data_IF_607311741000
#
_entry.id   IF_607311741000
#
_cell.length_a   1.000
_cell.length_b   1.000
_cell.length_c   1.000
_cell.angle_alpha   90.00
_cell.angle_beta   90.00
_cell.angle_gamma   90.00
#
_symmetry.space_group_name_H-M   'P 1'
#
loop_
_entity.id
_entity.type
_entity.pdbx_description
1 polymer ?
#
# COMPACT_ATOMS: atom_id res chain seq x y z
N UNK A 1 -1.05 19.06 12.31
CA UNK A 1 -1.84 19.35 10.97
C UNK A 1 -3.29 19.71 11.02
N UNK A 2 -3.52 20.85 10.08
CA UNK A 2 -4.92 21.15 10.21
C UNK A 2 -6.56 19.90 9.79
N UNK A 3 -7.36 20.02 10.59
CA UNK A 3 -8.51 19.75 10.36
C UNK A 3 -8.61 19.48 8.69
N UNK A 4 -8.77 20.55 7.71
CA UNK A 4 -8.91 19.99 6.24
C UNK A 4 -8.37 18.74 5.97
N UNK A 5 -6.91 18.87 6.84
CA UNK A 5 -5.81 18.30 5.99
C UNK A 5 -6.16 17.26 6.46
N UNK A 6 -7.10 16.63 7.38
CA UNK A 6 -6.99 15.06 8.15
C UNK A 6 -7.92 14.45 7.34
N UNK A 7 -9.42 15.33 6.85
CA UNK A 7 -11.04 15.50 6.00
C UNK A 7 -10.14 15.03 4.65
N UNK A 8 -8.71 15.83 4.02
CA UNK A 8 -8.37 15.43 2.64
C UNK A 8 -7.98 14.50 2.70
N UNK A 9 -7.02 13.69 3.99
CA UNK A 9 -6.49 12.65 3.90
C UNK A 9 -7.31 11.16 3.87
N UNK A 10 -9.01 11.81 4.68
CA UNK A 10 -9.89 10.24 4.93
C UNK A 10 -10.13 10.03 3.60
N UNK A 11 -11.10 11.11 2.90
CA UNK A 11 -11.55 11.22 1.79
C UNK A 11 -10.83 10.82 0.54
N UNK A 12 -9.34 11.08 0.44
CA UNK A 12 -8.71 10.53 -0.62
C UNK A 12 -8.67 9.35 -0.12
N UNK A 13 -7.83 8.40 1.15
CA UNK A 13 -7.60 7.53 0.93
C UNK A 13 -8.91 6.44 1.12
N UNK A 14 -10.05 6.68 1.15
CA UNK A 14 -10.94 6.09 1.09
C UNK A 14 -11.33 5.81 -0.64
N UNK A 15 -11.43 6.74 -1.38
CA UNK A 15 -11.17 6.60 -3.27
C UNK A 15 -10.03 5.70 -3.29
N UNK A 16 -9.04 5.72 -2.64
CA UNK A 16 -7.58 4.65 -3.07
C UNK A 16 -8.08 3.41 -2.72
N UNK A 17 -8.55 3.26 -1.80
CA UNK A 17 -9.11 1.62 -1.04
C UNK A 17 -9.96 1.41 -2.15
N UNK A 18 -10.43 1.64 -2.56
CA UNK A 18 -12.01 1.22 -3.86
C UNK A 18 -11.20 0.81 -5.03
N UNK A 19 -10.59 1.99 -5.57
CA UNK A 19 -9.74 2.00 -6.94
C UNK A 19 -8.96 0.75 -6.78
N UNK A 20 -8.12 0.74 -5.86
CA UNK A 20 -6.99 -0.72 -5.60
C UNK A 20 -7.31 -1.68 -5.36
N UNK A 21 -8.79 -2.04 -4.52
CA UNK A 21 -9.16 -3.38 -4.40
C UNK A 21 -10.26 -3.56 -5.76
N UNK A 22 -11.03 -2.79 -6.44
CA UNK A 22 -11.17 -2.62 -7.48
C UNK A 22 -10.14 -3.69 -8.72
N UNK A 23 -8.75 -2.91 -8.35
CA UNK A 23 -7.84 -2.80 -9.46
C UNK A 23 -6.82 -4.19 -9.15
N UNK A 24 -7.16 -4.89 -8.14
CA UNK A 24 -5.95 -6.43 -7.36
C UNK A 24 -7.30 -6.94 -7.77
N UNK A 25 -8.91 -6.91 -7.19
CA UNK A 25 -9.64 -7.98 -8.08
C UNK A 25 -9.51 -8.01 -9.39
N UNK A 26 -9.76 -7.32 -10.27
CA UNK A 26 -9.56 -7.82 -12.07
C UNK A 26 -8.36 -8.14 -12.15
N UNK A 27 -7.15 -8.09 -11.38
CA UNK A 27 -5.72 -8.68 -11.38
C UNK A 27 -5.65 -10.21 -11.37
N UNK A 28 -6.32 -10.46 -10.39
CA UNK A 28 -7.16 -11.81 -9.50
C UNK A 28 -7.24 -12.53 -10.69
N UNK A 29 -8.81 -11.57 -11.16
CA UNK A 29 -9.91 -12.45 -11.95
C UNK A 29 -9.09 -12.91 -13.37
N UNK A 30 -8.68 -11.25 -13.82
CA UNK A 30 -8.31 -11.17 -15.25
C UNK A 30 -6.89 -12.11 -16.06
N UNK A 31 -5.87 -12.26 -14.74
CA UNK A 31 -4.72 -12.71 -15.17
C UNK A 31 -4.21 -14.06 -14.51
N UNK A 32 -4.64 -14.26 -13.10
CA UNK A 32 -4.82 -15.20 -12.25
C UNK A 32 -5.86 -15.96 -12.75
N UNK A 33 -7.10 -16.03 -12.97
CA UNK A 33 -7.75 -16.76 -12.79
C UNK A 33 -9.01 -17.18 -11.40
N UNK A 34 -8.52 -16.13 -10.48
CA UNK A 34 -9.01 -16.24 -9.74
C UNK A 34 -10.53 -15.52 -9.15
N UNK A 35 -11.58 -15.86 -9.37
CA UNK A 35 -12.90 -14.74 -9.40
C UNK A 35 -13.22 -14.42 -7.88
N UNK A 36 -13.94 -13.19 -8.08
CA UNK A 36 -14.50 -12.74 -6.27
C UNK A 36 -14.75 -13.66 -5.44
N UNK A 37 -15.49 -15.04 -5.70
CA UNK A 37 -15.80 -15.79 -5.28
C UNK A 37 -14.89 -16.64 -4.50
N UNK A 38 -13.74 -16.77 -4.83
CA UNK A 38 -12.87 -17.55 -4.10
C UNK A 38 -12.09 -18.82 -4.90
N UNK A 39 -12.81 -18.85 -6.09
CA UNK A 39 -12.83 -20.18 -6.84
C UNK A 39 -12.17 -19.42 -7.68
N UNK A 40 -10.96 -20.88 -7.98
CA UNK A 40 -10.23 -20.56 -9.46
C UNK A 40 -10.85 -20.92 -10.66
N UNK A 41 -10.72 -20.60 -11.49
CA UNK A 41 -11.44 -20.88 -13.42
C UNK A 41 -9.87 -22.01 -13.53
N UNK A 42 -9.96 -22.95 -14.93
CA UNK A 42 -8.63 -23.50 -14.73
C UNK A 42 -7.60 -22.63 -15.57
N UNK A 43 -6.35 -23.29 -15.15
CA UNK A 43 -5.05 -22.89 -15.69
C UNK A 43 -5.39 -22.75 -17.58
N UNK A 44 -5.95 -23.52 -17.58
CA UNK A 44 -5.74 -23.49 -19.40
C UNK A 44 -6.55 -22.53 -20.18
N UNK A 45 -6.87 -21.75 -19.48
CA UNK A 45 -7.85 -20.97 -20.00
C UNK A 45 -6.97 -19.09 -19.68
N UNK A 46 -5.87 -19.46 -18.90
CA UNK A 46 -5.52 -18.13 -18.85
C UNK A 46 -4.05 -18.04 -19.75
N UNK A 47 -3.90 -17.94 -21.03
CA UNK A 47 -2.25 -17.92 -21.80
C UNK A 47 -1.09 -17.42 -21.17
N UNK A 48 -1.68 -16.54 -20.50
CA UNK A 48 -0.20 -16.06 -19.83
C UNK A 48 -0.13 -16.89 -18.24
N UNK A 49 -0.40 -17.72 -17.76
CA UNK A 49 0.19 -18.77 -17.02
C UNK A 49 1.24 -20.04 -17.59
N UNK A 50 0.99 -20.09 -18.74
CA UNK A 50 1.77 -20.92 -20.12
C UNK A 50 3.09 -20.25 -20.12
N UNK A 51 2.85 -18.95 -20.52
CA UNK A 51 4.26 -18.43 -20.79
C UNK A 51 5.02 -17.06 -20.34
N UNK A 52 4.59 -17.23 -19.16
CA UNK A 52 5.17 -15.79 -18.18
C UNK A 52 5.26 -16.95 -16.96
N UNK A 53 6.62 -17.26 -16.51
CA UNK A 53 6.63 -18.32 -15.34
C UNK A 53 6.24 -17.56 -14.19
N UNK A 54 6.39 -16.35 -14.00
CA UNK A 54 6.15 -15.69 -12.75
C UNK A 54 5.36 -15.57 -12.43
N UNK A 55 3.88 -15.49 -13.27
CA UNK A 55 2.43 -15.20 -13.50
C UNK A 55 1.98 -17.25 -12.85
N UNK A 56 2.57 -18.06 -13.48
CA UNK A 56 2.11 -19.20 -12.98
C UNK A 56 2.81 -19.73 -11.48
N UNK A 57 3.96 -18.77 -10.98
CA UNK A 57 4.67 -19.16 -9.53
C UNK A 57 3.27 -18.00 -8.26
N UNK A 58 2.59 -16.95 -8.82
CA UNK A 58 2.35 -16.24 -8.15
C UNK A 58 0.59 -16.99 -8.29
N UNK A 59 0.19 -17.76 -9.33
CA UNK A 59 -0.99 -17.94 -9.11
C UNK A 59 -1.01 -19.74 -7.68
N UNK A 60 0.40 -19.84 -7.97
CA UNK A 60 -0.05 -21.29 -7.58
C UNK A 60 0.49 -21.01 -5.82
N UNK A 61 1.00 -19.81 -5.30
CA UNK A 61 1.46 -19.02 -4.29
C UNK A 61 -0.24 -18.67 -4.17
N UNK A 62 -0.80 -18.09 -4.59
CA UNK A 62 -2.28 -17.35 -4.38
C UNK A 62 -3.17 -18.96 -3.75
N UNK A 63 -3.25 -20.08 -4.44
CA UNK A 63 -3.39 -21.01 -4.79
C UNK A 63 -3.80 -21.99 -3.06
N UNK A 64 -2.12 -21.63 -2.45
CA UNK A 64 -1.77 -22.15 -1.26
C UNK A 64 -2.43 -21.34 0.04
N UNK A 65 -2.07 -19.64 -0.48
CA UNK A 65 -2.79 -18.75 0.47
C UNK A 65 -4.16 -18.60 0.83
N UNK A 66 -4.79 -19.14 -0.14
CA UNK A 66 -6.40 -19.04 0.36
C UNK A 66 -6.61 -20.86 0.40
N UNK A 67 -6.08 -21.75 0.55
CA UNK A 67 -6.06 -23.25 0.69
C UNK A 67 -5.89 -23.30 2.69
N UNK A 68 -4.92 -22.23 2.74
CA UNK A 68 -4.55 -22.05 4.45
C UNK A 68 -5.00 -20.78 5.26
N UNK A 69 -5.92 -19.34 4.61
CA UNK A 69 -6.86 -19.45 4.80
C UNK A 69 -8.71 -20.05 4.57
N UNK A 70 -8.81 -20.67 4.32
CA UNK A 70 -10.30 -21.56 4.38
C UNK A 70 -9.75 -22.51 5.50
N UNK A 71 -8.84 -23.09 5.65
CA UNK A 71 -8.01 -24.34 6.86
C UNK A 71 -8.41 -23.11 8.19
N UNK A 72 -7.85 -22.18 7.90
CA UNK A 72 -8.53 -20.94 9.25
C UNK A 72 -9.15 -21.37 9.43
N UNK A 73 -10.60 -21.21 8.81
CA UNK A 73 -12.17 -20.90 9.09
C UNK A 73 -12.98 -19.63 7.92
N UNK A 74 -11.90 -19.26 7.44
CA UNK A 74 -12.93 -18.45 6.32
C UNK A 74 -13.48 -19.33 4.97
N UNK A 75 -14.74 -18.39 4.49
CA UNK A 75 -15.21 -18.62 3.08
C UNK A 75 -13.89 -18.56 2.19
N UNK A 76 -14.50 -19.06 0.78
CA UNK A 76 -13.37 -18.85 0.04
C UNK A 76 -13.64 -17.09 -0.95
N UNK A 77 -15.12 -16.24 -0.39
CA UNK A 77 -15.22 -15.24 -0.56
C UNK A 77 -14.48 -14.24 0.29
N UNK A 78 -14.54 -14.48 1.32
CA UNK A 78 -13.53 -13.49 2.31
C UNK A 78 -12.11 -13.85 2.35
N UNK A 79 -11.99 -14.95 2.05
CA UNK A 79 -10.43 -15.29 1.92
C UNK A 79 -9.76 -14.32 0.53
N UNK A 80 -10.45 -14.13 -0.50
CA UNK A 80 -10.19 -13.25 -1.87
C UNK A 80 -10.42 -12.09 -1.26
N UNK A 81 -11.82 -11.46 -0.98
CA UNK A 81 -11.39 -9.85 0.42
C UNK A 81 -10.26 -9.67 0.97
N UNK A 82 -10.17 -10.61 2.05
CA UNK A 82 -8.94 -10.39 2.82
C UNK A 82 -7.77 -10.53 1.54
N UNK A 83 -7.00 -11.28 0.97
CA UNK A 83 -6.16 -10.64 0.02
C UNK A 83 -6.03 -9.56 -0.55
N UNK A 84 -7.48 -9.24 -1.23
CA UNK A 84 -7.30 -8.14 -2.18
C UNK A 84 -7.21 -6.88 -1.32
N UNK A 85 -8.00 -6.44 -0.03
CA UNK A 85 -7.89 -5.89 1.03
C UNK A 85 -6.74 -5.09 1.46
N UNK A 86 -5.64 -6.91 1.76
CA UNK A 86 -4.38 -6.37 2.16
C UNK A 86 -3.00 -6.22 0.90
N UNK A 87 -3.61 -6.35 0.12
CA UNK A 87 -2.27 -5.51 -0.73
C UNK A 87 -2.84 -4.24 -1.72
N UNK A 88 -4.15 -3.94 -1.60
CA UNK A 88 -4.43 -2.85 -1.70
C UNK A 88 -4.00 -1.86 -1.02
N UNK A 89 -3.91 -2.70 0.66
CA UNK A 89 -3.49 -1.65 1.96
C UNK A 89 -1.63 -1.68 1.21
N UNK A 90 -1.16 -2.68 1.31
CA UNK A 90 0.37 -2.67 1.39
C UNK A 90 0.20 -1.79 -0.01
N UNK A 91 -0.49 -1.44 -1.36
CA UNK A 91 0.35 -0.22 -2.22
C UNK A 91 -0.04 1.30 -1.62
N UNK A 92 -1.17 1.35 -1.39
CA UNK A 92 -1.43 2.16 -0.60
C UNK A 92 -0.28 2.96 0.19
N UNK A 93 0.61 2.21 1.18
CA UNK A 93 1.01 2.33 1.98
C UNK A 93 2.43 2.86 1.76
N UNK A 94 2.98 1.92 0.48
CA UNK A 94 4.15 2.30 -0.14
C UNK A 94 4.34 3.11 -0.63
N UNK A 95 3.06 3.76 -1.43
CA UNK A 95 3.46 5.38 -2.54
C UNK A 95 2.91 6.09 -1.11
N UNK A 96 2.25 5.95 -0.14
CA UNK A 96 2.24 7.10 0.98
C UNK A 96 3.63 7.45 2.08
N UNK A 97 4.57 5.71 2.28
CA UNK A 97 5.73 6.39 2.15
C UNK A 97 6.80 6.47 1.53
N UNK A 98 6.97 6.89 -0.14
CA UNK A 98 7.14 7.16 -0.88
C UNK A 98 7.33 8.34 -0.62
N UNK A 99 6.20 8.95 -0.62
CA UNK A 99 6.13 10.49 -0.40
C UNK A 99 6.45 11.08 0.93
N UNK A 100 6.11 10.84 2.00
CA UNK A 100 6.53 11.09 2.91
C UNK A 100 8.03 11.74 3.06
N UNK A 101 8.87 10.16 2.32
CA UNK A 101 10.22 10.26 2.76
C UNK A 101 10.80 10.60 1.61
N UNK A 102 10.22 11.09 0.58
CA UNK A 102 10.36 12.29 -0.66
C UNK A 102 10.61 13.88 0.26
N UNK A 103 9.68 14.26 1.24
CA UNK A 103 9.59 15.37 1.30
C UNK A 103 10.10 15.61 2.32
N UNK A 104 10.74 14.66 3.16
CA UNK A 104 11.93 14.17 4.18
C UNK A 104 13.46 14.17 3.63
N UNK A 105 13.72 13.82 2.27
CA UNK A 105 14.79 13.74 1.82
C UNK A 105 15.73 12.93 2.30
N UNK A 106 14.81 11.70 2.54
CA UNK A 106 15.37 10.42 3.16
C UNK A 106 15.03 9.49 1.69
N UNK A 107 14.48 10.00 0.97
CA UNK A 107 14.19 9.41 -0.55
C UNK A 107 14.62 10.38 -1.89
N UNK A 108 14.84 10.08 -2.81
CA UNK A 108 14.96 11.12 -3.98
C UNK A 108 13.59 11.08 -4.78
N UNK A 109 12.96 11.99 -5.26
CA UNK A 109 11.82 12.08 -5.97
C UNK A 109 11.58 10.84 -6.50
N UNK A 110 10.55 9.89 -6.36
CA UNK A 110 9.83 9.12 -6.67
C UNK A 110 8.65 8.90 -7.14
N UNK A 111 7.67 9.84 -6.65
CA UNK A 111 5.87 9.38 -6.83
C UNK A 111 5.67 11.10 -7.25
N UNK A 112 6.87 11.81 -6.91
CA UNK A 112 5.89 13.51 -6.78
C UNK A 112 5.89 13.90 -8.48
N UNK A 113 7.08 13.49 -9.49
CA UNK A 113 6.77 13.77 -10.94
C UNK A 113 6.81 12.68 -11.36
N UNK A 114 6.14 11.23 -10.98
CA UNK A 114 6.04 10.19 -11.94
C UNK A 114 7.35 9.70 -12.76
N UNK A 115 7.16 10.02 -13.58
CA UNK A 115 8.18 9.21 -14.69
C UNK A 115 9.23 10.46 -15.05
N UNK A 116 9.10 11.47 -14.39
CA UNK A 116 9.68 12.59 -14.74
C UNK A 116 10.59 12.76 -13.44
N UNK A 117 10.19 12.24 -12.61
CA UNK A 117 11.29 12.06 -10.99
C UNK A 117 12.94 11.87 -11.13
N UNK A 118 13.34 12.86 -10.53
CA UNK A 118 14.79 12.98 -10.63
C UNK A 118 15.18 11.27 -9.99
N UNK A 119 14.56 10.95 -9.33
CA UNK A 119 15.25 9.33 -8.64
C UNK A 119 14.66 7.95 -9.80
N UNK A 120 13.85 8.60 -10.48
CA UNK A 120 13.71 7.33 -11.57
C UNK A 120 14.27 7.89 -12.78
N UNK A 121 14.40 9.22 -13.10
CA UNK A 121 16.07 9.33 -14.20
C UNK A 121 16.98 9.03 -14.19
N UNK A 122 17.38 9.44 -12.70
CA UNK A 122 18.87 8.54 -12.14
C UNK A 122 18.96 7.25 -11.74
N UNK A 123 17.77 6.50 -11.63
CA UNK A 123 18.01 4.87 -11.99
C UNK A 123 18.13 4.38 -12.92
N UNK A 124 17.72 5.05 -14.19
CA UNK A 124 18.01 4.31 -15.79
C UNK A 124 19.23 4.72 -16.25
N UNK A 125 20.36 5.61 -15.49
CA UNK A 125 21.56 5.76 -15.66
C UNK A 125 21.93 4.57 -15.11
N UNK A 126 22.29 4.37 -13.96
CA UNK A 126 22.83 2.75 -12.75
C UNK A 126 23.01 2.18 -13.95
N UNK A 127 23.96 1.31 -13.96
CA UNK A 127 24.73 -0.03 -14.18
C UNK A 127 23.32 -1.34 -14.19
N UNK A 128 23.53 -1.81 -15.22
CA UNK A 128 21.98 -2.91 -15.13
C UNK A 128 20.70 -2.39 -15.45
N UNK A 129 20.47 -1.01 -15.88
CA UNK A 129 19.20 -0.69 -16.26
C UNK A 129 19.36 -0.19 -17.57
N UNK A 130 20.03 -0.61 -18.24
CA UNK A 130 20.00 -0.13 -20.12
C UNK A 130 18.55 -0.43 -20.63
N UNK A 131 18.19 -1.56 -20.05
CA UNK A 131 17.08 -1.83 -20.92
C UNK A 131 15.41 -1.27 -20.56
N UNK A 132 15.72 -0.65 -19.02
CA UNK A 132 14.64 0.01 -19.07
C UNK A 132 14.66 2.01 -19.23
N UNK A 133 16.14 1.91 -19.62
CA UNK A 133 16.43 3.31 -20.09
C UNK A 133 15.84 3.12 -21.82
N UNK A 134 16.25 2.17 -22.51
CA UNK A 134 15.34 1.89 -24.13
C UNK A 134 13.78 2.03 -23.89
N UNK A 135 13.75 1.00 -22.71
CA UNK A 135 12.04 1.26 -22.26
C UNK A 135 11.30 3.08 -22.52
N UNK A 136 12.54 3.66 -21.40
CA UNK A 136 11.54 4.91 -20.97
C UNK A 136 12.09 5.88 -22.40
N UNK A 137 12.60 5.68 -23.22
CA UNK A 137 13.17 6.36 -24.56
C UNK A 137 12.19 5.55 -25.40
N UNK A 138 11.68 5.08 -25.66
CA UNK A 138 10.38 4.03 -26.62
C UNK A 138 9.30 4.50 -26.16
N UNK A 139 8.44 5.50 -25.17
CA UNK A 139 7.57 6.36 -24.30
C UNK A 139 6.56 5.44 -24.05
N UNK A 140 5.13 5.97 -23.95
CA UNK A 140 4.28 5.60 -23.44
C UNK A 140 3.18 4.69 -23.94
N UNK A 141 3.36 4.80 -25.68
CA UNK A 141 2.53 4.17 -26.32
C UNK A 141 2.64 2.63 -26.48
N UNK A 142 1.71 1.76 -26.24
CA UNK A 142 2.02 0.22 -26.23
C UNK A 142 2.40 -0.29 -27.78
N UNK A 143 3.54 -1.15 -27.84
CA UNK A 143 3.87 -1.56 -28.87
C UNK A 143 2.49 -2.31 -29.21
N UNK A 144 1.70 -3.02 -29.23
CA UNK A 144 0.67 -3.69 -29.88
C UNK A 144 -0.56 -2.85 -29.58
N UNK A 145 -0.67 -1.43 -29.44
CA UNK A 145 -1.77 -0.99 -29.65
C UNK A 145 -2.66 -0.63 -28.37
N UNK A 146 -2.35 -2.03 -27.40
CA UNK A 146 -3.09 -2.21 -26.02
C UNK A 146 -2.44 -2.95 -24.82
N UNK A 147 -2.21 -2.50 -23.40
CA UNK A 147 -1.90 -2.77 -22.22
C UNK A 147 -0.72 -1.41 -21.77
N UNK A 148 0.63 -1.65 -20.74
CA UNK A 148 1.05 -1.32 -20.45
C UNK A 148 2.54 -0.86 -21.66
N UNK A 149 2.94 0.73 -21.52
CA UNK A 149 3.72 1.29 -22.75
C UNK A 149 5.12 1.07 -22.23
N UNK A 150 5.96 1.42 -23.02
CA UNK A 150 7.76 0.71 -22.76
C UNK A 150 7.90 1.63 -21.25
N UNK A 151 7.82 2.91 -21.16
CA UNK A 151 7.76 3.93 -20.75
C UNK A 151 7.29 3.55 -18.97
N UNK A 152 5.62 2.93 -18.88
CA UNK A 152 5.02 2.78 -17.80
C UNK A 152 5.21 1.92 -17.32
N UNK A 153 6.14 0.60 -18.22
CA UNK A 153 6.53 -0.31 -17.57
C UNK A 153 8.27 -0.32 -17.01
N UNK A 154 8.96 0.89 -17.42
CA UNK A 154 10.45 1.03 -16.98
C UNK A 154 9.96 1.65 -15.15
N UNK A 155 9.09 2.43 -15.27
CA UNK A 155 8.63 3.27 -13.82
C UNK A 155 8.20 2.32 -12.91
N UNK A 156 7.52 1.76 -13.24
CA UNK A 156 6.26 0.57 -12.50
C UNK A 156 7.89 -0.87 -12.27
N UNK A 157 8.96 -0.79 -12.89
CA UNK A 157 10.20 -1.83 -12.24
C UNK A 157 11.43 -0.80 -11.35
N UNK A 158 11.18 0.71 -11.59
CA UNK A 158 11.84 1.40 -10.67
C UNK A 158 10.75 1.76 -9.40
N UNK A 159 9.44 1.34 -9.38
CA UNK A 159 9.16 1.32 -7.68
C UNK A 159 9.49 0.01 -7.19
N UNK A 160 8.85 -0.65 -8.22
CA UNK A 160 9.26 -2.07 -7.63
C UNK A 160 10.95 -2.26 -6.57
N UNK A 161 11.32 -1.92 -7.64
CA UNK A 161 12.98 -1.52 -7.02
C UNK A 161 13.64 -0.61 -6.02
N UNK A 162 12.33 0.51 -5.94
CA UNK A 162 12.94 0.99 -4.87
C UNK A 162 12.09 0.44 -3.42
N UNK A 163 10.99 -0.31 -3.25
CA UNK A 163 10.69 -1.47 -2.63
C UNK A 163 12.06 -2.52 -2.34
N UNK A 164 12.20 -3.09 -3.04
CA UNK A 164 13.89 -4.07 -3.18
C UNK A 164 14.41 -3.02 -2.31
N UNK A 165 15.61 -2.15 -2.48
CA UNK A 165 16.05 -1.24 -2.04
C UNK A 165 15.61 -1.06 0.04
N UNK A 166 14.62 -0.53 0.13
CA UNK A 166 13.58 -0.08 1.38
C UNK A 166 13.35 -1.65 2.28
N UNK A 167 13.35 -2.54 1.73
CA UNK A 167 13.06 -3.77 2.54
C UNK A 167 14.72 -4.27 2.97
N UNK A 168 15.38 -3.88 3.05
CA UNK A 168 16.60 -3.43 4.17
C UNK A 168 16.46 -2.95 5.13
N UNK A 169 15.71 -1.84 5.35
CA UNK A 169 15.52 -1.09 6.56
C UNK A 169 13.79 -1.39 6.77
N UNK A 170 12.80 -1.41 5.76
CA UNK A 170 11.44 -1.85 6.64
C UNK A 170 10.74 -2.77 5.75
N UNK A 171 11.37 -4.34 6.29
CA UNK A 171 10.66 -5.06 5.73
C UNK A 171 9.46 -5.83 5.29
N UNK A 172 8.81 -5.56 6.56
CA UNK A 172 7.81 -5.77 6.77
C UNK A 172 6.30 -4.81 5.70
N UNK A 173 7.15 -3.75 5.29
CA UNK A 173 6.06 -2.97 4.20
C UNK A 173 6.01 -2.90 2.73
N UNK A 174 7.97 -3.69 2.50
CA UNK A 174 8.80 -3.01 1.25
C UNK A 174 9.35 -4.66 0.98
N UNK A 175 8.35 -5.93 1.71
CA UNK A 175 8.91 -7.23 1.50
C UNK A 175 8.82 -7.66 -0.21
N UNK A 176 10.09 -7.81 -0.87
CA UNK A 176 9.57 -8.47 -2.57
C UNK A 176 9.04 -9.60 -2.66
N UNK A 177 9.00 -10.38 -1.86
CA UNK A 177 8.77 -12.06 -2.00
C UNK A 177 6.67 -11.42 -1.10
N UNK A 178 6.42 -10.93 -0.76
CA UNK A 178 5.29 -10.43 -0.30
C UNK A 178 4.56 -10.82 -1.63
N UNK A 179 3.02 -11.37 -1.95
CA UNK A 179 1.97 -11.51 -2.38
C UNK A 179 1.72 -10.09 -3.37
N UNK A 180 1.59 -9.03 -2.25
CA UNK A 180 0.82 -7.71 -2.79
C UNK A 180 2.04 -7.32 -4.05
N UNK A 181 3.46 -7.31 -3.93
CA UNK A 181 4.26 -6.99 -4.33
C UNK A 181 4.08 -7.56 -6.22
N UNK A 182 3.38 -9.37 -6.37
CA UNK A 182 3.03 -9.25 -7.44
C UNK A 182 2.14 -8.90 -7.98
N UNK A 183 1.33 -8.01 -7.02
CA UNK A 183 0.23 -7.77 -7.57
C UNK A 183 0.17 -6.13 -8.06
N UNK A 184 1.14 -5.24 -8.18
CA UNK A 184 1.54 -4.47 -8.50
C UNK A 184 0.46 -3.68 -9.24
N UNK A 185 -0.02 -2.39 -9.22
CA UNK A 185 -1.20 -2.10 -9.83
C UNK A 185 -0.91 -1.88 -11.29
N UNK A 186 -1.94 -1.70 -12.21
CA UNK A 186 -1.64 -0.86 -13.80
C UNK A 186 -1.24 0.48 -13.49
N UNK A 187 -0.60 1.01 -14.80
CA UNK A 187 -0.23 2.35 -14.71
C UNK A 187 -1.20 3.42 -14.85
N UNK A 188 -2.29 2.80 -15.23
CA UNK A 188 -3.57 3.86 -15.16
C UNK A 188 -4.24 4.12 -13.80
N UNK A 189 -4.14 3.08 -12.83
CA UNK A 189 -4.22 3.17 -11.65
C UNK A 189 -3.21 3.66 -10.62
N UNK A 190 -2.01 3.03 -10.88
CA UNK A 190 -0.96 4.19 -10.29
C UNK A 190 -0.83 5.53 -10.60
N UNK A 191 -0.72 5.33 -11.75
CA UNK A 191 -1.08 7.39 -12.06
C UNK A 191 -2.09 7.54 -11.32
N UNK A 192 -3.41 7.51 -11.27
CA UNK A 192 -4.42 8.40 -10.62
C UNK A 192 -4.23 8.24 -9.11
N UNK A 193 -3.84 7.21 -8.82
CA UNK A 193 -3.26 7.61 -7.09
C UNK A 193 -1.86 8.51 -6.81
N UNK A 194 -1.21 8.19 -7.67
CA UNK A 194 0.11 9.37 -7.17
C UNK A 194 -0.45 10.79 -7.85
N UNK A 195 -1.75 11.34 -8.70
CA UNK A 195 -2.37 12.03 -9.29
C UNK A 195 -2.48 12.75 -7.64
N UNK A 196 -3.45 12.01 -7.14
CA UNK A 196 -4.07 12.58 -5.33
C UNK A 196 -3.11 12.27 -4.55
N UNK A 197 -1.99 11.92 -4.41
CA UNK A 197 -1.52 12.07 -3.61
C UNK A 197 -0.61 13.38 -3.61
N UNK A 198 -0.59 13.81 -5.08
CA UNK A 198 0.37 14.89 -5.36
C UNK A 198 -0.79 16.10 -5.06
N UNK A 199 -2.03 15.92 -5.12
CA UNK A 199 -3.09 17.32 -4.72
C UNK A 199 -2.86 17.94 -3.88
N UNK A 200 -3.02 19.26 -4.24
CA UNK A 200 -2.93 20.79 -3.50
C UNK A 200 -3.30 20.30 -2.23
N UNK A 201 -4.35 19.63 -1.92
CA UNK A 201 -5.10 19.64 -0.72
C UNK A 201 -4.47 18.22 0.61
N UNK A 202 -3.64 17.93 -0.03
CA UNK A 202 -2.84 16.66 0.91
C UNK A 202 -0.87 17.73 0.66
N UNK A 203 -1.03 18.33 0.37
CA UNK A 203 0.65 19.35 0.52
C UNK A 203 1.18 19.40 2.27
N UNK A 204 0.39 19.61 3.14
CA UNK A 204 0.31 20.16 4.27
C UNK A 204 0.75 18.55 4.93
N UNK A 205 0.08 17.60 4.59
CA UNK A 205 0.42 16.09 5.11
C UNK A 205 1.26 15.74 5.22
N UNK A 206 1.97 16.04 3.82
CA UNK A 206 3.42 15.14 3.84
C UNK A 206 4.86 15.91 4.03
N UNK A 207 4.94 17.46 4.80
CA UNK A 207 5.51 18.31 5.22
C UNK A 207 6.08 17.74 6.45
N UNK A 208 7.47 17.74 6.55
CA UNK A 208 7.77 17.51 7.96
C UNK A 208 7.47 17.81 9.41
N UNK A 209 7.05 17.58 10.61
CA UNK A 209 6.31 17.59 11.78
C UNK A 209 4.63 17.08 11.56
N UNK A 210 4.45 16.62 10.45
CA UNK A 210 3.28 15.76 10.21
C UNK A 210 3.07 14.00 9.65
N UNK A 211 4.24 13.88 10.96
CA UNK A 211 4.36 12.22 10.86
C UNK A 211 3.47 11.23 11.29
N UNK A 212 2.44 12.17 11.74
CA UNK A 212 1.14 11.56 12.03
C UNK A 212 0.56 10.75 10.75
N UNK A 213 0.83 11.17 9.63
CA UNK A 213 0.28 11.03 8.39
C UNK A 213 -0.35 9.56 8.19
N UNK A 214 0.58 8.78 8.55
CA UNK A 214 0.40 7.24 8.22
C UNK A 214 -0.52 6.80 9.27
N UNK A 215 -1.09 7.12 10.04
CA UNK A 215 -1.34 7.37 11.09
C UNK A 215 -2.71 7.60 10.82
N UNK A 216 -3.15 8.45 10.15
CA UNK A 216 -4.22 8.53 9.62
C UNK A 216 -4.69 8.12 7.97
N UNK A 217 -3.97 7.81 7.76
CA UNK A 217 -3.98 7.13 6.34
C UNK A 217 -4.46 5.63 6.89
N UNK A 218 -3.30 4.59 7.88
CA UNK A 218 -4.11 3.45 8.32
C UNK A 218 -5.96 3.54 8.72
N UNK A 219 -5.66 4.73 9.90
CA UNK A 219 -7.12 4.74 10.42
C UNK A 219 -8.54 4.98 9.53
N UNK A 220 -8.42 5.59 8.32
CA UNK A 220 -9.20 6.04 7.25
C UNK A 220 -9.51 5.00 6.59
N UNK A 221 -8.07 4.10 5.81
CA UNK A 221 -8.79 2.84 5.28
C UNK A 221 -8.96 1.76 5.74
N UNK A 222 -9.28 1.83 7.28
CA UNK A 222 -9.93 0.92 7.98
C UNK A 222 -11.30 1.21 8.65
N UNK A 223 -11.99 2.50 8.38
CA UNK A 223 -12.64 3.12 9.33
C UNK A 223 -14.24 2.11 8.59
N UNK A 224 -14.35 1.92 7.63
CA UNK A 224 -16.00 1.45 6.97
C UNK A 224 -15.52 -0.11 7.54
N UNK A 225 -14.78 -0.87 8.07
CA UNK A 225 -14.31 -2.28 8.66
C UNK A 225 -14.76 -1.86 10.36
N UNK A 226 -14.29 -1.01 10.84
CA UNK A 226 -14.96 -0.58 12.42
C UNK A 226 -15.96 -0.31 12.37
N UNK A 227 -16.60 0.29 11.24
CA UNK A 227 -18.36 0.94 11.25
C UNK A 227 -18.60 -0.44 11.38
N UNK A 228 -18.41 -1.31 10.32
CA UNK A 228 -19.32 -2.44 10.24
C UNK A 228 -19.74 -3.47 11.71
N UNK A 229 -17.95 -3.72 11.63
CA UNK A 229 -18.05 -4.34 13.51
C UNK A 229 -18.58 -3.57 14.44
N UNK A 230 -18.78 -2.27 14.52
CA UNK A 230 -19.65 -1.98 14.92
C UNK A 230 -21.26 -2.17 15.47
N UNK A 231 -21.43 -1.90 13.85
CA UNK A 231 -22.87 -1.78 13.37
C UNK A 231 -23.45 -3.38 13.74
N UNK A 232 -22.70 -4.78 13.74
CA UNK A 232 -22.92 -6.21 13.99
C UNK A 232 -23.32 -6.03 15.54
N UNK A 233 -22.22 -5.49 16.53
CA UNK A 233 -22.19 -5.46 17.71
C UNK A 233 -23.58 -4.78 18.30
N UNK A 234 -23.69 -4.02 17.44
CA UNK A 234 -24.69 -2.68 18.01
C UNK A 234 -26.05 -3.37 17.62
N UNK A 235 -25.95 -3.93 16.65
CA UNK A 235 -27.68 -3.75 15.69
C UNK A 235 -28.07 -5.72 15.80
N UNK A 236 -26.87 -6.39 15.22
CA UNK A 236 -27.09 -7.55 15.21
C UNK A 236 -27.16 -8.69 16.67
N UNK A 237 -26.26 -7.90 17.81
CA UNK A 237 -25.71 -8.19 18.92
C UNK A 237 -25.16 -9.27 18.71
N UNK A 238 -23.94 -9.40 17.62
CA UNK A 238 -22.55 -10.81 17.25
C UNK A 238 -22.14 -9.81 18.04
N UNK A 239 -20.98 -10.63 18.63
CA UNK A 239 -19.57 -10.69 19.44
C UNK A 239 -18.64 -10.29 18.19
N UNK A 240 -17.66 -9.69 18.21
CA UNK A 240 -16.62 -8.99 17.74
C UNK A 240 -15.74 -10.77 17.62
N UNK A 241 -15.20 -10.93 16.08
CA UNK A 241 -14.99 -11.88 15.62
C UNK A 241 -13.06 -11.76 15.89
N UNK A 242 -12.34 -12.50 15.24
CA UNK A 242 -10.80 -12.53 15.58
C UNK A 242 -10.55 -11.95 14.03
N UNK A 243 -11.21 -11.38 13.24
CA UNK A 243 -11.13 -10.50 11.96
C UNK A 243 -11.45 -8.97 12.39
N UNK A 244 -12.50 -8.79 13.15
CA UNK A 244 -12.58 -7.56 13.34
C UNK A 244 -11.54 -6.89 14.62
N UNK A 245 -11.02 -7.72 15.53
CA UNK A 245 -9.76 -7.21 16.34
C UNK A 245 -9.25 -6.12 15.59
N UNK A 246 -8.28 -6.80 14.51
CA UNK A 246 -7.45 -5.03 14.31
C UNK A 246 -8.24 -3.85 13.53
N UNK A 247 -9.24 -3.77 12.77
CA UNK A 247 -10.00 -2.83 12.81
C UNK A 247 -10.59 -1.66 14.35
N UNK A 248 -10.84 -2.36 15.27
CA UNK A 248 -11.86 -2.25 16.32
C UNK A 248 -10.54 -1.65 17.29
N UNK A 249 -9.51 -2.09 17.68
CA UNK A 249 -7.86 -1.73 18.61
C UNK A 249 -6.82 -1.66 18.04
N UNK A 250 -6.97 -1.09 16.84
CA UNK A 250 -5.41 -0.54 16.36
C UNK A 250 -6.05 0.90 16.11
N UNK A 251 -6.17 1.69 16.79
CA UNK A 251 -6.55 2.73 16.88
C UNK A 251 -5.75 3.82 16.47
N UNK A 252 -5.58 4.66 15.77
CA UNK A 252 -4.25 5.68 15.99
C UNK A 252 -4.51 6.60 17.12
N UNK A 253 -3.39 6.73 18.03
CA UNK A 253 -3.43 7.99 18.58
C UNK A 253 -2.97 9.30 18.42
N UNK A 254 -3.80 10.51 18.29
CA UNK A 254 -3.10 11.37 18.27
C UNK A 254 -2.18 12.14 19.09
N UNK A 255 -1.13 12.73 18.22
CA UNK A 255 0.25 13.33 18.76
C UNK A 255 0.28 13.84 20.26
N UNK A 256 -0.81 14.83 20.50
CA UNK A 256 -1.53 15.10 21.50
C UNK A 256 -1.63 14.15 23.34
N UNK A 257 -1.89 13.10 22.94
CA UNK A 257 -2.10 12.31 23.71
C UNK A 257 -0.70 11.67 24.01
N UNK A 258 -0.11 11.42 22.84
CA UNK A 258 1.18 10.63 23.16
C UNK A 258 2.45 11.70 24.05
N UNK A 259 2.35 13.03 23.14
CA UNK A 259 3.31 14.05 23.93
C UNK A 259 2.48 13.70 25.51
N UNK A 260 1.34 14.30 25.99
CA UNK A 260 1.15 14.15 27.35
C UNK A 260 1.26 12.93 28.07
N UNK A 261 1.26 11.76 27.60
CA UNK A 261 1.50 10.47 28.23
C UNK A 261 3.29 10.40 28.69
N UNK A 262 3.89 10.42 27.40
CA UNK A 262 5.60 10.89 27.22
C UNK A 262 6.18 11.68 28.72
N UNK A 263 5.36 12.65 28.36
CA UNK A 263 5.52 13.64 29.37
C UNK A 263 5.28 13.91 30.76
N UNK A 264 4.06 13.21 30.86
CA UNK A 264 3.67 13.27 32.26
C UNK A 264 4.48 11.79 33.13
N UNK A 265 4.66 10.48 32.27
CA UNK A 265 5.95 9.75 32.73
C UNK A 265 7.55 9.40 32.62
N UNK A 266 7.44 9.14 31.84
CA UNK A 266 8.95 9.34 31.56
C UNK A 266 9.97 10.95 31.58
N UNK A 267 9.24 11.70 31.16
CA UNK A 267 9.07 13.49 31.25
C UNK A 267 9.78 13.62 32.81
N UNK A 268 8.81 12.83 33.51
CA UNK A 268 8.44 13.45 35.42
C UNK A 268 9.71 12.58 35.60
N UNK A 269 10.01 11.17 35.30
CA UNK A 269 11.34 10.63 35.93
C UNK A 269 12.14 11.36 35.23
N UNK A 270 12.76 11.30 34.37
CA UNK A 270 13.79 12.36 33.72
C UNK A 270 13.91 13.84 35.05
N UNK A 271 13.16 14.13 35.39
CA UNK A 271 13.49 15.54 36.12
C UNK A 271 13.73 15.23 37.12
N UNK A 272 12.67 14.07 38.35
CA UNK A 272 13.02 13.84 39.23
C UNK A 272 14.74 12.78 39.42
N UNK A 273 14.88 12.67 38.25
CA UNK A 273 16.74 11.70 38.23
C UNK A 273 17.14 12.84 37.94
N UNK A 274 17.00 13.55 37.48
CA UNK A 274 18.31 15.38 37.59
C UNK A 274 18.21 15.87 38.34
N UNK A 275 17.12 15.97 39.41
CA UNK A 275 16.80 16.58 40.43
C UNK A 275 17.83 16.15 41.94
N UNK A 276 18.48 14.97 41.61
CA UNK A 276 19.17 14.24 42.84
C UNK A 276 20.68 14.58 41.94
N UNK A 277 21.32 14.62 41.22
CA UNK A 277 22.25 14.93 40.47
C UNK A 277 23.15 16.24 40.93
N UNK A 278 22.09 17.18 40.93
CA UNK A 278 22.53 18.58 41.45
C UNK A 278 22.19 18.79 42.89
N UNK A 279 23.03 17.91 43.89
CA UNK A 279 23.58 17.99 45.01
C UNK A 279 24.58 17.55 45.51
#
# INVERSE_FOLDING_TARGET
MKPETVDAIHATTLKARELLMTEISEQLEGIYGLLPSGQFKPAAEYPVLGSIPEAAETRRRLEVLLADERQAGLTAQQAHEKLSKEAAFTWLNRLVAFKMMETRRLLRQTVTRRQDSNGFLMWLTEAGNEEHRHDYEAGDLPQHGFGEGPRQRAYRRFLLAQCVRLAQEVRVLFDPDNLASRLCPRPQTLRQLIDWLNGEQLQDAWQPGNEETIGWVYQAFNAEDLEQAFREVRVAKKKFEASDIPSVTQLFTPRWIVRFLVENTLGRMWVGCRSHIDV
#
